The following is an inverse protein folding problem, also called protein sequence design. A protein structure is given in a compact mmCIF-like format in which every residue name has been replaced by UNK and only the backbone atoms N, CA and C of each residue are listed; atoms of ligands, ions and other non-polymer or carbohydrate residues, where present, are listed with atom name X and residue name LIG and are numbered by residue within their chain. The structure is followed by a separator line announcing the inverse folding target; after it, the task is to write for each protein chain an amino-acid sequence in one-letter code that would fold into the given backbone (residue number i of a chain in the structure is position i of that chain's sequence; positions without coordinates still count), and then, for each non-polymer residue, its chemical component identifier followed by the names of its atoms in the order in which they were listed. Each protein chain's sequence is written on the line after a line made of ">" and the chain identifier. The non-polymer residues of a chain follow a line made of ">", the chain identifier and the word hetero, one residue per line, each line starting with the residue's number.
data_IF_262874587144
#
_entry.id   IF_262874587144
#
_cell.length_a   1.000
_cell.length_b   1.000
_cell.length_c   1.000
_cell.angle_alpha   90.00
_cell.angle_beta   90.00
_cell.angle_gamma   90.00
#
_symmetry.space_group_name_H-M   'P 1'
#
loop_
_entity.id
_entity.type
_entity.pdbx_description
1 polymer ?
#
# COMPACT_ATOMS: atom_id res chain seq x y z
N UNK A 1 4.58 -21.22 -21.77
CA UNK A 1 5.46 -19.67 -21.22
C UNK A 1 3.39 -19.37 -20.91
N UNK A 2 3.76 -18.44 -19.82
CA UNK A 2 2.35 -17.55 -19.68
C UNK A 2 2.05 -16.60 -18.76
N UNK A 3 3.20 -15.82 -19.00
CA UNK A 3 3.15 -14.05 -19.07
C UNK A 3 2.44 -13.54 -19.98
N UNK A 4 2.18 -13.79 -21.17
CA UNK A 4 1.37 -12.90 -21.88
C UNK A 4 -0.03 -13.17 -22.19
N UNK A 5 -0.41 -14.46 -21.14
CA UNK A 5 -2.41 -14.63 -21.00
C UNK A 5 -2.38 -13.23 -20.62
N UNK A 6 -2.15 -12.46 -19.12
CA UNK A 6 -2.86 -11.26 -18.88
C UNK A 6 -2.74 -9.92 -19.64
N UNK A 7 -2.03 -9.71 -20.93
CA UNK A 7 -1.49 -9.12 -21.61
C UNK A 7 -2.38 -8.57 -22.73
N UNK A 8 -3.60 -7.41 -23.04
CA UNK A 8 -3.65 -7.56 -23.99
C UNK A 8 -2.75 -7.27 -25.58
N UNK A 9 -3.11 -8.46 -26.49
CA UNK A 9 -2.00 -8.40 -27.76
C UNK A 9 -2.19 -6.59 -28.54
N UNK A 10 -3.08 -5.95 -28.43
CA UNK A 10 -3.55 -4.82 -29.22
C UNK A 10 -3.03 -3.95 -28.08
N UNK A 11 -3.68 -3.35 -27.17
CA UNK A 11 -3.55 -2.49 -26.32
C UNK A 11 -2.58 -2.56 -25.36
N UNK A 12 -1.53 -3.90 -25.14
CA UNK A 12 -0.76 -3.42 -23.62
C UNK A 12 -0.92 -3.41 -22.42
N UNK A 13 -2.81 -3.66 -22.50
CA UNK A 13 -2.95 -3.59 -21.03
C UNK A 13 -2.95 -4.33 -20.49
N UNK A 14 -2.73 -4.53 -18.88
CA UNK A 14 -3.07 -5.97 -18.05
C UNK A 14 -5.08 -6.13 -18.12
N UNK A 15 -5.39 -7.74 -18.18
CA UNK A 15 -6.25 -8.12 -18.56
C UNK A 15 -6.31 -9.04 -17.84
N UNK A 16 -7.39 -9.36 -16.49
CA UNK A 16 -7.07 -10.55 -15.79
C UNK A 16 -8.13 -11.67 -16.15
N UNK A 17 -7.33 -12.84 -16.80
CA UNK A 17 -8.09 -13.76 -17.26
C UNK A 17 -9.45 -14.16 -16.06
N UNK A 18 -10.30 -15.21 -16.49
CA UNK A 18 -10.92 -16.54 -15.94
C UNK A 18 -10.84 -17.39 -16.76
N UNK A 19 -10.36 -18.75 -15.64
CA UNK A 19 -9.76 -19.96 -16.42
C UNK A 19 -9.87 -21.08 -15.59
N UNK A 20 -10.18 -21.95 -16.68
CA UNK A 20 -10.62 -23.37 -16.35
C UNK A 20 -9.78 -24.06 -15.97
N UNK A 21 -9.31 -24.88 -14.78
CA UNK A 21 -8.30 -25.80 -13.85
C UNK A 21 -8.71 -26.93 -14.25
N UNK A 22 -8.40 -28.20 -14.58
CA UNK A 22 -8.91 -29.98 -14.35
C UNK A 22 -8.31 -29.86 -12.72
N UNK A 23 -9.33 -30.52 -11.97
CA UNK A 23 -9.47 -30.56 -10.67
C UNK A 23 -9.50 -29.44 -9.47
N UNK A 24 -9.13 -28.17 -10.29
CA UNK A 24 -9.63 -27.14 -9.37
C UNK A 24 -11.16 -26.26 -10.21
N UNK A 25 -11.83 -26.28 -10.93
CA UNK A 25 -12.63 -25.40 -11.84
C UNK A 25 -12.14 -24.13 -12.03
N UNK A 26 -13.27 -22.90 -12.65
CA UNK A 26 -13.06 -21.64 -12.97
C UNK A 26 -12.50 -20.77 -11.94
N UNK A 27 -11.16 -20.48 -12.30
CA UNK A 27 -10.72 -19.59 -11.01
C UNK A 27 -10.54 -18.01 -12.05
N UNK A 28 -10.47 -17.29 -11.07
CA UNK A 28 -9.70 -15.57 -11.43
C UNK A 28 -8.21 -16.14 -11.67
N UNK A 29 -7.53 -15.28 -12.44
CA UNK A 29 -5.97 -15.90 -12.81
C UNK A 29 -5.54 -14.58 -13.33
N UNK A 30 -5.49 -13.44 -12.54
CA UNK A 30 -4.69 -12.18 -12.61
C UNK A 30 -4.76 -11.38 -11.34
N UNK A 31 -4.15 -10.48 -10.72
CA UNK A 31 -5.04 -9.48 -9.77
C UNK A 31 -4.31 -8.10 -10.64
N UNK A 32 -3.90 -7.82 -11.52
CA UNK A 32 -2.89 -6.74 -11.88
C UNK A 32 -4.16 -5.39 -12.88
N UNK A 33 -3.90 -4.31 -12.39
CA UNK A 33 -4.81 -2.98 -12.53
C UNK A 33 -4.71 -2.79 -14.47
N UNK A 34 -5.24 -1.56 -14.80
CA UNK A 34 -5.00 -1.51 -15.91
C UNK A 34 -3.31 -0.53 -16.09
N UNK A 35 -2.82 -0.28 -15.08
CA UNK A 35 -1.63 0.60 -14.75
C UNK A 35 -0.74 -0.39 -14.80
N UNK A 36 -0.98 -1.77 -15.56
CA UNK A 36 0.10 -3.23 -15.32
C UNK A 36 1.78 -2.99 -15.38
N UNK A 37 2.09 -1.35 -16.47
CA UNK A 37 3.41 -1.64 -16.30
C UNK A 37 4.30 -0.50 -15.34
N UNK A 38 2.92 -0.01 -14.24
CA UNK A 38 3.60 1.04 -13.01
C UNK A 38 4.46 0.35 -12.43
N UNK A 39 5.55 0.18 -11.50
CA UNK A 39 5.89 -0.11 -10.06
C UNK A 39 5.55 -0.69 -9.50
N UNK A 40 4.05 1.33 -8.87
CA UNK A 40 3.73 1.01 -7.71
C UNK A 40 2.40 0.90 -7.94
N UNK A 41 1.81 0.61 -8.89
CA UNK A 41 0.23 0.81 -9.27
C UNK A 41 -0.22 -0.15 -10.17
N UNK A 42 0.65 -1.58 -10.01
CA UNK A 42 0.45 -2.74 -11.18
C UNK A 42 -0.53 -3.75 -10.75
N UNK A 43 -0.54 -3.41 -8.96
CA UNK A 43 -1.24 -4.47 -8.36
C UNK A 43 -2.92 -4.09 -7.54
N UNK A 44 -3.97 -5.16 -8.60
CA UNK A 44 -4.96 -4.29 -7.41
C UNK A 44 -4.98 -4.48 -5.67
N UNK A 45 -4.83 -5.51 -5.46
CA UNK A 45 -4.31 -5.44 -4.02
C UNK A 45 -3.56 -4.21 -3.58
N UNK A 46 -2.39 -3.65 -4.04
CA UNK A 46 -1.69 -2.29 -3.41
C UNK A 46 -2.58 -1.45 -3.41
N UNK A 47 -3.35 -1.35 -5.08
CA UNK A 47 -4.13 0.06 -5.09
C UNK A 47 -5.31 -0.01 -3.88
N UNK A 48 -5.46 -0.88 -3.90
CA UNK A 48 -7.39 -0.87 -2.45
C UNK A 48 -6.54 -1.03 -1.30
N UNK A 49 -5.58 -1.62 -1.05
CA UNK A 49 -4.94 -1.10 0.42
C UNK A 49 -4.61 0.53 0.63
N UNK A 50 -4.11 1.10 -0.27
CA UNK A 50 -3.53 2.47 -0.36
C UNK A 50 -4.96 3.11 -0.39
N UNK A 51 -5.26 3.15 -0.88
CA UNK A 51 -7.32 3.63 -1.27
C UNK A 51 -7.68 3.95 0.08
N UNK A 52 -8.12 2.51 0.49
CA UNK A 52 -8.27 2.13 1.90
C UNK A 52 -7.92 2.49 2.81
N UNK A 53 -6.19 3.19 2.83
CA UNK A 53 -5.76 3.87 4.25
C UNK A 53 -5.77 5.21 3.66
N UNK A 54 -6.16 5.60 2.55
CA UNK A 54 -6.18 7.12 2.26
C UNK A 54 -7.60 7.70 2.79
N UNK A 55 -8.65 6.73 2.45
CA UNK A 55 -9.98 6.95 2.52
C UNK A 55 -10.01 7.23 4.26
N UNK A 56 -9.59 5.90 4.96
CA UNK A 56 -9.57 5.79 6.44
C UNK A 56 -9.12 6.85 7.17
N UNK A 57 -7.92 7.17 6.89
CA UNK A 57 -7.31 8.92 7.54
C UNK A 57 -8.08 10.04 7.10
N UNK A 58 -8.51 9.98 6.29
CA UNK A 58 -8.81 11.10 5.70
C UNK A 58 -10.77 11.14 6.50
N UNK A 59 -10.98 10.12 6.58
CA UNK A 59 -12.26 10.17 7.57
C UNK A 59 -12.14 10.29 9.29
N UNK A 60 -11.14 10.13 9.68
CA UNK A 60 -10.29 10.01 11.06
C UNK A 60 -10.14 11.59 11.38
N UNK A 61 -9.00 12.02 10.23
CA UNK A 61 -8.96 13.70 10.45
C UNK A 61 -10.10 14.32 10.42
N UNK A 62 -11.15 14.09 9.47
CA UNK A 62 -12.01 15.42 9.91
C UNK A 62 -12.93 15.41 10.77
N UNK A 63 -12.52 14.38 12.12
CA UNK A 63 -13.09 15.07 13.63
C UNK A 63 -12.35 16.18 14.22
N UNK A 64 -11.23 16.74 13.79
CA UNK A 64 -10.09 17.37 14.43
C UNK A 64 -9.87 19.14 13.17
N UNK A 65 -11.11 19.09 12.40
CA UNK A 65 -11.75 20.12 11.96
C UNK A 65 -12.01 21.35 12.14
N UNK A 66 -11.81 22.31 12.52
CA UNK A 66 -12.13 23.68 13.34
C UNK A 66 -11.87 23.28 15.10
N UNK A 67 -10.72 22.53 15.06
CA UNK A 67 -9.88 22.61 16.39
C UNK A 67 -8.70 23.61 16.25
N UNK A 68 -8.37 23.90 17.27
CA UNK A 68 -6.83 25.23 17.16
C UNK A 68 -5.79 24.09 16.78
N UNK A 69 -5.62 24.96 15.71
CA UNK A 69 -4.37 25.00 14.50
C UNK A 69 -2.59 24.75 15.20
N UNK A 70 -2.58 24.30 16.49
CA UNK A 70 -1.67 24.11 17.66
C UNK A 70 -1.06 22.70 17.67
N UNK A 71 0.30 22.65 18.27
CA UNK A 71 1.05 21.74 18.01
C UNK A 71 0.17 20.22 19.26
N UNK A 72 -0.56 20.60 19.67
CA UNK A 72 -1.23 19.90 20.59
C UNK A 72 -2.11 19.04 19.77
N UNK A 73 -2.93 19.39 18.65
CA UNK A 73 -3.92 19.13 17.94
C UNK A 73 -3.23 18.30 16.94
N UNK A 74 -2.05 18.84 16.44
CA UNK A 74 -0.82 18.34 15.52
C UNK A 74 -0.33 16.99 15.90
N UNK A 75 -0.39 16.76 17.35
CA UNK A 75 0.63 15.50 18.48
C UNK A 75 -0.53 14.38 18.47
N UNK A 76 -1.93 15.34 18.70
CA UNK A 76 -3.07 14.01 18.83
C UNK A 76 -3.58 13.45 17.25
N UNK A 77 -3.36 13.88 16.33
CA UNK A 77 -3.61 13.52 14.55
C UNK A 77 -2.59 12.63 14.21
N UNK A 78 -0.97 13.06 14.75
CA UNK A 78 -0.44 12.30 15.02
C UNK A 78 -0.68 10.68 15.67
N UNK A 79 -0.64 10.85 16.49
CA UNK A 79 -0.88 9.35 17.66
C UNK A 79 -1.95 8.59 17.01
N UNK A 80 -3.13 9.16 16.68
CA UNK A 80 -4.12 8.55 15.93
C UNK A 80 -3.97 7.81 14.92
N UNK A 81 -3.40 8.37 13.85
CA UNK A 81 -2.61 7.97 12.32
C UNK A 81 -1.39 7.04 12.85
N UNK A 82 -0.86 7.06 13.88
CA UNK A 82 0.38 6.32 14.13
C UNK A 82 -0.38 5.00 14.48
N UNK A 83 -1.14 4.78 15.25
CA UNK A 83 -2.05 3.70 15.86
C UNK A 83 -2.97 2.83 14.80
N UNK A 84 -3.29 3.70 13.98
CA UNK A 84 -4.15 2.98 13.11
C UNK A 84 -2.98 2.70 11.88
N UNK A 85 -2.30 3.04 11.76
CA UNK A 85 -1.31 2.16 10.69
C UNK A 85 -0.19 1.34 11.76
N UNK A 86 0.04 1.26 12.67
CA UNK A 86 0.55 0.57 13.57
C UNK A 86 -0.17 -1.06 13.37
N UNK A 87 -2.07 -0.66 13.57
CA UNK A 87 -2.81 -2.13 13.52
C UNK A 87 -2.62 -2.68 12.19
N UNK A 88 -2.77 -2.31 11.10
CA UNK A 88 -2.27 -2.13 9.84
C UNK A 88 -1.12 -3.21 9.48
N UNK A 89 0.13 -2.77 10.23
CA UNK A 89 1.08 -3.03 9.85
C UNK A 89 1.16 -4.27 10.85
N UNK A 90 0.60 -4.61 12.24
CA UNK A 90 0.87 -5.80 12.80
C UNK A 90 -0.05 -6.91 12.27
N UNK A 91 -0.98 -6.58 11.54
CA UNK A 91 -2.23 -7.55 10.64
C UNK A 91 -1.51 -7.90 9.18
N UNK A 92 -0.06 -7.65 9.09
CA UNK A 92 0.53 -8.14 7.96
C UNK A 92 0.30 -7.23 6.55
N UNK A 93 -0.17 -6.28 7.01
CA UNK A 93 -0.86 -5.15 5.84
C UNK A 93 0.31 -4.25 4.94
N UNK A 94 1.17 -4.24 5.69
CA UNK A 94 2.05 -3.17 5.56
C UNK A 94 3.56 -3.98 5.53
N UNK A 95 4.88 -3.83 4.97
CA UNK A 95 5.67 -4.50 5.03
C UNK A 95 6.91 -3.63 5.78
N UNK A 96 7.83 -4.64 6.64
CA UNK A 96 8.96 -3.96 7.34
C UNK A 96 9.08 -4.68 8.20
N UNK A 97 10.09 -5.33 8.83
CA UNK A 97 10.48 -5.26 10.13
C UNK A 97 10.11 -4.58 11.29
N UNK A 98 10.05 -3.48 11.41
CA UNK A 98 9.91 -3.01 12.62
C UNK A 98 8.82 -1.60 11.91
N UNK A 99 7.56 -0.88 13.03
CA UNK A 99 7.30 -0.46 12.28
C UNK A 99 7.17 0.95 11.60
N UNK A 100 8.44 1.22 12.24
CA UNK A 100 9.52 2.54 11.53
C UNK A 100 10.30 2.16 9.72
N UNK A 101 10.06 0.90 9.79
CA UNK A 101 10.36 0.61 8.27
C UNK A 101 9.28 0.48 7.37
N UNK A 102 8.05 0.45 8.34
CA UNK A 102 7.24 -0.02 7.35
C UNK A 102 6.28 1.25 6.47
N UNK A 103 5.81 2.45 7.70
CA UNK A 103 5.41 3.71 7.88
C UNK A 103 5.62 5.03 8.70
N UNK A 104 5.47 6.06 8.14
CA UNK A 104 5.94 7.04 8.42
C UNK A 104 5.25 8.20 8.79
N UNK A 105 4.66 8.87 9.88
CA UNK A 105 3.21 10.08 9.47
C UNK A 105 4.08 11.23 10.21
N UNK A 106 4.08 11.93 9.55
CA UNK A 106 5.07 13.28 9.72
C UNK A 106 3.83 14.61 9.70
N UNK A 107 3.88 15.26 11.04
CA UNK A 107 3.42 16.64 11.01
C UNK A 107 4.14 17.40 12.12
N UNK A 108 3.68 18.77 11.54
CA UNK A 108 4.41 19.83 12.31
C UNK A 108 5.09 21.18 11.88
N UNK A 109 4.97 21.93 12.80
CA UNK A 109 5.82 23.46 11.84
C UNK A 109 7.63 22.95 11.57
N UNK A 110 7.63 22.98 10.37
CA UNK A 110 9.20 23.05 9.93
C UNK A 110 9.27 21.92 9.28
N UNK A 111 8.23 20.66 9.69
CA UNK A 111 8.31 19.34 9.23
C UNK A 111 7.58 19.26 7.65
N UNK A 112 6.47 19.87 7.52
CA UNK A 112 4.82 19.69 6.89
C UNK A 112 4.38 20.49 6.45
N UNK A 113 4.66 21.99 7.35
CA UNK A 113 3.99 23.06 7.68
C UNK A 113 5.35 24.25 7.39
N UNK A 114 4.68 25.26 7.05
CA UNK A 114 5.44 26.30 7.46
C UNK A 114 4.53 27.37 8.41
N UNK A 115 5.23 28.67 8.73
CA UNK A 115 4.27 29.39 9.32
C UNK A 115 3.19 29.97 8.81
N UNK A 116 3.47 29.82 7.52
CA UNK A 116 2.30 30.87 6.73
C UNK A 116 1.24 30.00 6.56
N UNK A 117 1.34 28.74 6.36
CA UNK A 117 0.46 27.25 6.41
C UNK A 117 -0.28 27.16 7.68
N UNK A 118 -0.11 27.47 9.01
CA UNK A 118 -0.41 27.56 10.35
C UNK A 118 -1.19 28.90 10.10
N UNK A 119 -0.88 29.90 9.92
CA UNK A 119 -1.90 31.13 10.10
C UNK A 119 -2.74 30.99 9.01
N UNK A 120 -2.81 30.62 7.61
CA UNK A 120 -3.82 30.11 6.20
C UNK A 120 -4.93 29.22 7.21
N UNK A 121 -4.51 28.74 8.35
CA UNK A 121 -5.03 27.65 8.84
C UNK A 121 -5.28 25.92 7.69
N UNK A 122 -3.87 26.09 7.33
CA UNK A 122 -3.79 25.00 6.53
C UNK A 122 -3.22 23.57 7.96
N UNK A 123 -3.65 22.55 7.80
CA UNK A 123 -2.84 21.39 8.51
C UNK A 123 -2.70 20.50 7.59
N UNK A 124 -0.71 20.41 7.18
CA UNK A 124 -0.46 18.90 6.31
C UNK A 124 0.03 18.35 7.28
N UNK A 125 -0.46 16.80 6.70
CA UNK A 125 -0.15 15.37 6.92
C UNK A 125 0.44 14.42 5.94
N UNK A 126 1.42 14.53 6.36
CA UNK A 126 2.15 13.11 4.94
C UNK A 126 2.32 11.48 5.73
N UNK A 127 1.72 11.10 4.92
CA UNK A 127 1.90 9.60 5.32
C UNK A 127 2.66 8.92 4.05
N UNK A 128 4.01 8.29 4.85
CA UNK A 128 4.91 7.07 4.11
C UNK A 128 4.57 5.96 4.19
N UNK A 129 4.42 5.07 3.53
CA UNK A 129 3.97 3.90 3.37
C UNK A 129 4.74 2.59 2.63
N UNK A 130 4.23 2.34 3.13
CA UNK A 130 5.34 0.57 2.49
C UNK A 130 4.37 -0.93 2.50
N UNK A 131 3.77 -0.93 1.29
CA UNK A 131 2.96 -1.86 0.64
C UNK A 131 2.95 -3.48 0.68
N UNK A 132 2.78 -4.37 0.99
CA UNK A 132 3.13 -5.78 0.72
C UNK A 132 2.47 -5.83 -0.54
N UNK A 133 3.95 -5.95 -1.45
CA UNK A 133 3.49 -6.84 -3.22
C UNK A 133 2.93 -8.03 -3.22
N UNK A 134 2.28 -8.67 -3.88
CA UNK A 134 2.12 -10.12 -4.12
C UNK A 134 3.24 -10.64 -5.02
N UNK A 135 3.02 -12.11 -4.66
CA UNK A 135 4.33 -13.08 -5.34
C UNK A 135 3.64 -13.49 -6.44
N UNK A 136 3.97 -12.84 -7.80
CA UNK A 136 3.58 -12.93 -9.01
C UNK A 136 4.02 -14.58 -9.61
N UNK A 137 5.35 -14.87 -9.48
CA UNK A 137 5.94 -15.92 -9.98
C UNK A 137 6.83 -16.79 -8.93
N UNK A 138 6.77 -18.22 -8.77
CA UNK A 138 7.40 -19.00 -8.08
C UNK A 138 8.84 -19.71 -8.99
N UNK A 139 9.65 -19.60 -8.75
CA UNK A 139 10.57 -19.70 -9.93
C UNK A 139 11.10 -21.22 -8.48
N UNK A 140 11.12 -22.39 -8.95
CA UNK A 140 11.82 -23.25 -8.29
C UNK A 140 12.67 -23.98 -8.97
N UNK A 141 14.00 -23.88 -8.17
CA UNK A 141 15.75 -24.85 -8.72
C UNK A 141 15.70 -25.85 -8.08
N UNK A 142 15.72 -27.10 -8.85
CA UNK A 142 16.28 -28.02 -7.88
C UNK A 142 17.35 -28.70 -8.84
N UNK A 143 17.97 -29.33 -7.78
CA UNK A 143 19.43 -29.97 -7.73
C UNK A 143 19.68 -30.73 -6.39
N UNK A 144 20.44 -31.97 -7.71
CA UNK A 144 20.68 -33.12 -6.86
C UNK A 144 22.06 -32.97 -6.34
N UNK A 145 21.99 -33.45 -4.55
CA UNK A 145 23.09 -33.40 -3.86
C UNK A 145 23.26 -34.52 -4.15
N UNK A 146 24.48 -35.35 -4.13
CA UNK A 146 25.30 -36.69 -3.78
C UNK A 146 25.95 -36.51 -2.27
N UNK A 147 25.27 -37.62 -1.90
CA UNK A 147 26.20 -37.65 -0.35
C UNK A 147 27.61 -37.63 -0.19
N UNK A 148 27.88 -36.65 0.21
CA UNK A 148 29.48 -36.91 0.31
C UNK A 148 29.76 -37.75 1.88
N UNK A 149 30.32 -38.80 1.27
CA UNK A 149 30.85 -40.22 2.07
C UNK A 149 32.21 -40.14 2.94
#
# INVERSE_FOLDING_TARGET
>A
DQAGLNVDAVSGKSINAIRFFNGRGVLVWGARTLDGNSQDWRYINVRRTMTMIEQSAMHAVKAYVFEPNDANTWSAVKIMLDNFLTGLWQAGALQGAKSSDAFAVQIGLGSTMTALDVQNGLMRVNLMLAVVHPAEFIVLTLEQQQVTS
#
